data_IF_167007043071
#
_entry.id   IF_167007043071
#
_cell.length_a   1.000
_cell.length_b   1.000
_cell.length_c   1.000
_cell.angle_alpha   90.00
_cell.angle_beta   90.00
_cell.angle_gamma   90.00
#
_symmetry.space_group_name_H-M   'P 1'
#
loop_
_entity.id
_entity.type
_entity.pdbx_description
1 polymer ?
#
# COMPACT_ATOMS: atom_id res chain seq x y z
N UNK A 1 -10.16 15.33 0.08
CA UNK A 1 -10.69 14.26 -0.58
C UNK A 1 -9.38 13.23 -1.28
N UNK A 2 -7.51 13.73 -0.75
CA UNK A 2 -6.91 12.96 -1.35
C UNK A 2 -6.45 11.90 0.10
N UNK A 3 -6.95 12.05 1.16
CA UNK A 3 -6.50 11.20 2.22
C UNK A 3 -7.52 9.94 1.77
N UNK A 4 -8.79 10.06 1.08
CA UNK A 4 -9.48 8.78 0.58
C UNK A 4 -8.93 7.54 -0.67
N UNK A 5 -8.48 8.57 -1.20
CA UNK A 5 -7.42 7.90 -2.03
C UNK A 5 -5.91 7.38 -1.47
N UNK A 6 -5.44 7.62 -0.55
CA UNK A 6 -4.61 7.53 0.10
C UNK A 6 -5.37 5.60 1.06
N UNK A 7 -6.13 6.19 1.44
CA UNK A 7 -6.74 5.10 2.13
C UNK A 7 -6.59 3.57 1.42
N UNK A 8 -7.76 4.13 0.17
CA UNK A 8 -7.66 3.04 -0.83
C UNK A 8 -6.78 2.45 -1.43
N UNK A 9 -5.66 2.93 -1.86
CA UNK A 9 -3.95 2.93 -2.65
C UNK A 9 -3.53 1.75 -0.87
N UNK A 10 -3.56 2.32 0.12
CA UNK A 10 -3.23 1.45 1.05
C UNK A 10 -3.60 -0.20 1.62
N UNK A 11 -5.12 -0.08 1.25
CA UNK A 11 -6.03 -1.03 1.20
C UNK A 11 -5.71 -2.22 0.26
N UNK A 12 -5.19 -1.31 -0.90
CA UNK A 12 -4.80 -2.18 -2.10
C UNK A 12 -4.16 -3.14 -1.96
N UNK A 13 -3.31 -2.01 -1.73
CA UNK A 13 -1.47 -2.41 -1.35
C UNK A 13 -1.52 -3.84 -0.34
N UNK A 14 -1.92 -3.32 0.81
CA UNK A 14 -2.01 -4.65 2.02
C UNK A 14 -2.77 -5.66 1.47
N UNK A 15 -3.72 -5.79 0.76
CA UNK A 15 -4.67 -7.07 0.38
C UNK A 15 -3.84 -7.60 -0.90
N UNK A 16 -2.55 -7.13 -2.07
CA UNK A 16 -1.61 -7.45 -2.65
C UNK A 16 -0.95 -7.82 -1.72
N UNK A 17 -0.09 -6.94 -0.68
CA UNK A 17 1.26 -7.73 0.17
C UNK A 17 0.98 -9.23 0.29
N UNK A 18 -0.79 -9.03 1.63
CA UNK A 18 -1.20 -10.69 1.81
C UNK A 18 -0.69 -11.87 0.46
N UNK A 19 -1.37 -11.57 -0.80
CA UNK A 19 -1.67 -12.31 -2.08
C UNK A 19 -0.26 -12.29 -2.32
N UNK A 20 0.96 -11.57 -2.09
CA UNK A 20 2.17 -11.82 -2.62
C UNK A 20 3.21 -13.13 -1.84
N UNK A 21 2.52 -12.72 -0.09
CA UNK A 21 2.98 -13.51 1.06
C UNK A 21 2.51 -15.07 0.38
N UNK A 22 1.34 -15.20 -0.67
CA UNK A 22 0.99 -16.76 -0.57
C UNK A 22 1.18 -16.94 -1.58
N UNK A 23 1.87 -15.95 -3.01
CA UNK A 23 2.02 -16.57 -3.88
C UNK A 23 3.16 -17.63 -3.86
N UNK A 24 3.41 -18.67 -4.85
CA UNK A 24 4.56 -19.74 -4.72
C UNK A 24 4.63 -21.16 -3.80
N UNK A 25 3.60 -20.48 -3.05
CA UNK A 25 3.58 -22.01 -1.72
C UNK A 25 2.77 -22.86 -1.91
N UNK A 26 1.76 -22.76 -3.16
CA UNK A 26 0.16 -23.52 -3.09
C UNK A 26 0.39 -24.09 -4.69
N UNK A 27 0.73 -25.41 -4.85
CA UNK A 27 0.15 -26.24 -6.31
C UNK A 27 -0.85 -26.69 -6.85
N UNK A 28 -2.25 -26.48 -5.92
CA UNK A 28 -3.14 -26.34 -6.20
C UNK A 28 -3.83 -25.70 -7.31
N UNK A 29 -4.62 -26.54 -8.39
CA UNK A 29 -5.23 -25.98 -9.37
C UNK A 29 -6.05 -24.74 -8.65
N UNK A 30 -7.09 -25.11 -8.20
CA UNK A 30 -8.26 -24.23 -7.82
C UNK A 30 -7.77 -23.15 -6.32
N UNK A 31 -6.86 -22.14 -6.59
CA UNK A 31 -6.47 -21.00 -5.91
C UNK A 31 -6.97 -19.90 -4.84
N UNK A 32 -8.69 -19.82 -5.71
CA UNK A 32 -9.03 -18.59 -5.51
C UNK A 32 -9.50 -18.45 -4.31
N UNK A 33 -10.11 -19.35 -3.55
CA UNK A 33 -10.80 -19.46 -2.01
C UNK A 33 -9.45 -18.86 -0.99
N UNK A 34 -8.04 -19.48 -1.48
CA UNK A 34 -7.38 -19.49 -0.75
C UNK A 34 -6.19 -17.59 -0.78
N UNK A 35 -6.50 -17.51 -2.71
CA UNK A 35 -5.48 -16.52 -2.81
C UNK A 35 -6.47 -15.29 -1.61
N UNK A 36 -7.82 -15.11 -1.43
CA UNK A 36 -8.44 -14.37 -1.14
C UNK A 36 -8.67 -14.23 0.53
N UNK A 37 -8.16 -15.64 1.19
CA UNK A 37 -7.93 -15.47 2.29
C UNK A 37 -6.78 -14.92 2.72
N UNK A 38 -5.78 -15.06 1.78
CA UNK A 38 -4.18 -14.55 1.78
C UNK A 38 -4.49 -12.68 1.66
N UNK A 39 -5.53 -12.24 0.77
CA UNK A 39 -5.54 -11.19 0.80
C UNK A 39 -6.24 -10.36 1.79
N UNK A 40 -7.41 -11.44 2.59
CA UNK A 40 -8.04 -10.86 4.15
C UNK A 40 -7.01 -10.78 4.66
N UNK A 41 -5.79 -11.51 4.95
CA UNK A 41 -4.55 -11.26 6.01
C UNK A 41 -4.15 -10.18 5.80
N UNK A 42 -3.59 -9.96 4.38
CA UNK A 42 -3.43 -8.58 4.13
C UNK A 42 -4.12 -7.64 5.07
N UNK A 43 -5.30 -7.08 4.48
CA UNK A 43 -5.83 -6.40 4.79
C UNK A 43 -6.12 -6.17 6.42
N UNK A 44 -5.76 -7.26 7.38
CA UNK A 44 -6.56 -7.62 8.60
C UNK A 44 -5.10 -6.80 9.17
N UNK A 45 -3.60 -7.39 8.42
CA UNK A 45 -2.14 -6.60 9.21
C UNK A 45 -2.06 -5.12 8.87
N UNK A 46 -2.76 -4.45 7.30
CA UNK A 46 -2.55 -3.60 7.24
C UNK A 46 -3.42 -2.57 7.95
N UNK A 47 -4.64 -2.59 8.08
CA UNK A 47 -5.92 -1.61 8.86
C UNK A 47 -5.70 -1.36 9.52
N UNK A 48 -4.78 -1.95 10.85
CA UNK A 48 -4.03 -1.33 11.97
C UNK A 48 -3.20 0.17 11.87
N UNK A 49 -1.90 -0.27 10.95
CA UNK A 49 -1.28 0.71 10.35
C UNK A 49 -1.96 1.64 10.13
N UNK A 50 -2.77 1.82 9.04
CA UNK A 50 -3.83 2.50 8.38
C UNK A 50 -4.23 3.75 9.55
N UNK A 51 -5.23 3.04 10.61
CA UNK A 51 -5.80 3.16 11.65
C UNK A 51 -5.17 4.32 12.70
N UNK A 52 -3.48 3.94 12.83
CA UNK A 52 -2.54 4.25 13.71
C UNK A 52 -2.46 5.55 13.01
N UNK A 53 -2.09 5.63 11.79
CA UNK A 53 -1.46 6.90 10.72
C UNK A 53 -3.04 7.79 10.66
N UNK A 54 -4.26 7.50 10.69
CA UNK A 54 -5.45 8.06 11.10
C UNK A 54 -5.51 8.79 12.29
N UNK A 55 -5.37 8.23 13.44
CA UNK A 55 -5.27 8.36 14.70
C UNK A 55 -4.02 9.75 15.00
N UNK A 56 -2.85 9.66 14.40
CA UNK A 56 -1.76 10.37 14.38
C UNK A 56 -1.97 11.90 13.63
N UNK A 57 -2.94 11.63 12.41
CA UNK A 57 -3.28 12.75 11.59
C UNK A 57 -4.19 13.63 12.59
N UNK A 58 -5.19 12.79 13.65
CA UNK A 58 -6.68 13.57 13.83
C UNK A 58 -5.57 13.95 15.15
N UNK A 59 -5.22 13.20 15.79
CA UNK A 59 -4.59 14.43 17.28
C UNK A 59 -3.85 15.55 16.54
N UNK A 60 -3.13 15.38 15.78
CA UNK A 60 -2.47 16.75 15.21
C UNK A 60 -3.78 17.90 14.71
N UNK A 61 -4.67 17.24 14.23
CA UNK A 61 -5.68 18.41 13.48
C UNK A 61 -6.33 18.83 14.99
N UNK A 62 -6.94 18.10 15.72
CA UNK A 62 -7.21 18.76 17.24
C UNK A 62 -6.54 19.40 18.26
N UNK A 63 -5.22 18.83 17.86
CA UNK A 63 -4.02 19.65 19.03
C UNK A 63 -3.71 20.88 18.47
N UNK A 64 -4.12 21.15 17.01
CA UNK A 64 -4.30 22.76 16.49
C UNK A 64 -4.71 24.14 16.76
N UNK A 65 -4.07 24.78 17.35
CA UNK A 65 -4.72 26.29 17.29
C UNK A 65 -5.88 26.77 16.12
N UNK A 66 -5.15 26.83 15.03
CA UNK A 66 -6.04 26.52 13.86
C UNK A 66 -5.72 25.12 12.67
N UNK A 67 -7.29 24.90 13.31
CA UNK A 67 -7.86 23.53 12.67
C UNK A 67 -7.39 23.26 11.10
N UNK A 68 -8.11 24.69 10.66
CA UNK A 68 -8.44 25.17 8.92
C UNK A 68 -7.00 24.86 8.02
N UNK A 69 -5.97 25.60 9.18
CA UNK A 69 -4.66 25.70 8.35
C UNK A 69 -4.11 24.50 8.48
N UNK A 70 -4.16 23.38 9.54
CA UNK A 70 -3.49 22.10 10.20
C UNK A 70 -3.72 21.05 8.92
N UNK A 71 -5.21 21.27 8.35
CA UNK A 71 -6.01 20.42 7.62
C UNK A 71 -5.61 20.82 6.43
N UNK A 72 -4.96 21.94 5.88
CA UNK A 72 -5.01 22.21 4.63
C UNK A 72 -3.70 21.98 4.49
N UNK A 73 -2.16 21.63 5.41
CA UNK A 73 -1.20 21.20 4.95
C UNK A 73 -1.18 19.74 5.50
N UNK A 74 -2.25 19.25 5.58
CA UNK A 74 -2.22 17.47 5.99
C UNK A 74 -2.63 17.16 4.66
N UNK A 75 -3.52 18.30 4.10
CA UNK A 75 -3.91 17.64 2.73
C UNK A 75 -3.04 17.75 1.54
N UNK A 76 -2.47 18.86 1.45
CA UNK A 76 -1.30 19.43 0.85
C UNK A 76 -0.47 18.02 0.70
N UNK A 77 0.38 17.56 1.77
CA UNK A 77 1.09 16.60 2.10
C UNK A 77 0.45 15.01 1.73
N UNK A 78 -0.96 15.31 1.95
CA UNK A 78 -1.09 13.93 1.04
C UNK A 78 -1.45 13.95 -0.48
N UNK A 79 -1.64 15.07 -1.02
CA UNK A 79 -1.60 15.53 -2.49
C UNK A 79 -0.18 14.80 -3.18
N UNK A 80 1.15 15.48 -1.94
CA UNK A 80 2.70 15.23 -2.70
C UNK A 80 2.75 13.54 -2.77
N UNK A 81 2.06 12.88 -1.70
CA UNK A 81 2.38 11.56 -1.41
C UNK A 81 1.66 10.75 -2.94
N UNK A 82 0.61 11.14 -2.91
CA UNK A 82 -0.30 10.86 -4.08
C UNK A 82 0.26 11.17 -5.22
N UNK A 83 1.07 11.81 -5.43
CA UNK A 83 2.26 11.89 -6.77
C UNK A 83 3.29 11.41 -6.80
N UNK A 84 3.54 10.88 -5.64
CA UNK A 84 4.66 9.53 -6.07
C UNK A 84 4.22 8.16 -6.22
N UNK A 85 2.82 8.00 -5.53
CA UNK A 85 2.59 6.81 -5.74
C UNK A 85 1.70 6.48 -6.76
N UNK A 86 0.66 7.65 -7.63
CA UNK A 86 -0.25 7.42 -8.85
C UNK A 86 0.41 6.73 -10.08
N UNK A 87 1.21 7.21 -10.50
CA UNK A 87 2.86 6.48 -11.22
C UNK A 87 2.77 5.33 -11.14
N UNK A 88 3.17 4.90 -9.86
CA UNK A 88 3.18 3.28 -9.74
C UNK A 88 2.25 2.33 -9.91
N UNK A 89 0.87 3.22 -9.10
CA UNK A 89 -0.60 2.29 -8.94
C UNK A 89 -1.04 2.10 -10.24
N UNK A 90 -0.66 3.50 -10.97
CA UNK A 90 -1.32 3.17 -12.58
C UNK A 90 -0.37 2.15 -13.28
N UNK A 91 0.89 1.80 -13.26
CA UNK A 91 1.85 0.39 -14.14
C UNK A 91 0.93 -0.54 -13.30
N UNK A 92 0.62 -0.43 -11.79
CA UNK A 92 0.30 -1.88 -11.42
C UNK A 92 -0.70 -2.19 -12.10
N UNK A 93 -2.04 -1.25 -12.02
CA UNK A 93 -3.26 -1.65 -12.62
C UNK A 93 -3.42 -1.93 -13.96
N UNK A 94 -2.10 -1.64 -14.50
CA UNK A 94 -2.47 -1.53 -16.30
C UNK A 94 -1.90 -3.00 -16.61
N UNK A 95 -0.51 -3.48 -15.61
CA UNK A 95 -0.34 -4.62 -15.04
C UNK A 95 -1.50 -6.12 -15.44
N UNK A 96 -1.88 -5.09 -14.10
CA UNK A 96 -3.36 -6.43 -14.06
C UNK A 96 -4.35 -6.42 -15.59
N UNK A 97 -4.59 -5.30 -15.37
CA UNK A 97 -5.59 -5.11 -16.64
C UNK A 97 -4.99 -5.57 -17.99
N UNK A 98 -3.90 -5.85 -18.30
CA UNK A 98 -3.24 -6.78 -19.25
C UNK A 98 -3.72 -7.94 -18.68
N UNK A 99 -3.11 -8.72 -17.21
CA UNK A 99 -3.35 -10.03 -16.98
C UNK A 99 -5.42 -10.67 -16.91
N UNK A 100 -5.68 -9.62 -16.74
CA UNK A 100 -7.87 -10.04 -16.67
C UNK A 100 -7.85 -10.11 -18.11
N UNK A 101 -7.51 -9.36 -19.14
CA UNK A 101 -8.36 -8.96 -20.40
C UNK A 101 -7.50 -9.57 -21.70
N UNK A 102 -6.40 -9.56 -21.58
CA UNK A 102 -4.71 -10.06 -22.45
C UNK A 102 -5.17 -11.83 -22.34
N UNK A 103 -4.45 -12.07 -23.75
CA UNK A 103 -4.26 -13.02 -24.21
C UNK A 103 -3.02 -13.88 -23.50
N UNK A 104 -3.04 -15.26 -22.87
CA UNK A 104 -2.41 -15.98 -21.39
C UNK A 104 -0.75 -15.85 -21.73
N UNK A 105 -0.37 -15.19 -22.88
CA UNK A 105 1.17 -15.14 -23.19
C UNK A 105 1.41 -13.61 -22.53
N UNK A 106 0.87 -12.96 -23.33
CA UNK A 106 0.93 -11.59 -22.88
C UNK A 106 0.60 -10.93 -21.60
N UNK A 107 -0.49 -11.40 -21.59
CA UNK A 107 -1.04 -11.52 -19.44
C UNK A 107 -0.04 -12.05 -18.61
N UNK A 108 0.84 -12.69 -19.32
CA UNK A 108 1.70 -13.36 -18.18
C UNK A 108 3.02 -12.86 -18.36
N UNK A 109 3.71 -12.34 -19.12
CA UNK A 109 4.78 -11.42 -19.48
C UNK A 109 4.39 -10.06 -18.74
N UNK A 110 3.24 -9.26 -19.22
CA UNK A 110 2.78 -8.28 -18.41
C UNK A 110 2.45 -8.25 -16.77
N UNK A 111 2.48 -9.55 -16.41
CA UNK A 111 2.74 -9.85 -14.54
C UNK A 111 4.26 -9.86 -14.23
N UNK A 112 4.98 -11.01 -15.07
CA UNK A 112 6.41 -10.85 -15.08
C UNK A 112 7.35 -9.55 -15.11
N UNK A 113 7.30 -9.08 -16.33
CA UNK A 113 7.56 -7.48 -16.44
C UNK A 113 7.32 -6.74 -15.64
N UNK A 114 5.79 -6.43 -15.34
CA UNK A 114 5.40 -5.16 -14.36
C UNK A 114 5.39 -5.54 -13.00
N UNK A 115 4.89 -6.21 -12.72
CA UNK A 115 4.33 -6.33 -11.29
C UNK A 115 5.37 -7.33 -10.41
N UNK A 116 7.10 -7.80 -11.10
CA UNK A 116 7.57 -8.15 -10.89
C UNK A 116 9.06 -7.37 -10.28
N UNK A 117 10.00 -6.43 -10.55
CA UNK A 117 10.21 -5.45 -10.74
C UNK A 117 9.57 -4.38 -9.52
N UNK A 118 8.37 -4.21 -9.98
CA UNK A 118 7.49 -3.06 -8.89
C UNK A 118 8.05 -3.55 -7.47
N UNK A 119 7.79 -5.25 -7.16
CA UNK A 119 7.62 -5.34 -5.88
C UNK A 119 9.22 -4.71 -5.39
N UNK A 120 10.46 -4.71 -5.81
CA UNK A 120 11.40 -4.22 -5.21
C UNK A 120 11.49 -2.66 -5.52
N UNK A 121 10.69 -2.26 -6.19
CA UNK A 121 10.46 -0.73 -6.55
C UNK A 121 9.52 0.02 -4.91
N UNK A 122 8.33 -0.74 -4.82
CA UNK A 122 7.54 -0.31 -3.93
C UNK A 122 8.01 0.38 -2.55
N UNK A 123 9.25 -0.19 -1.60
CA UNK A 123 9.48 0.52 -0.51
C UNK A 123 10.43 1.59 -1.18
N UNK A 124 11.08 1.98 -1.82
CA UNK A 124 11.44 3.25 -2.65
C UNK A 124 10.53 4.01 -3.10
N UNK A 125 9.34 3.95 -3.45
CA UNK A 125 8.08 4.98 -3.74
C UNK A 125 7.73 5.19 -2.28
N UNK A 126 7.48 3.84 -1.69
CA UNK A 126 6.64 4.54 -0.14
C UNK A 126 7.70 5.69 0.39
N UNK A 127 9.22 5.17 0.62
CA UNK A 127 10.20 6.16 1.18
C UNK A 127 10.00 7.48 0.69
N UNK A 128 9.78 7.56 -0.98
CA UNK A 128 10.08 8.93 -1.74
C UNK A 128 8.89 9.79 -1.50
N UNK A 129 7.38 8.75 -1.30
CA UNK A 129 5.87 9.50 -0.64
C UNK A 129 6.33 10.28 0.81
N UNK A 130 6.81 9.30 1.45
CA UNK A 130 6.68 10.37 2.84
C UNK A 130 8.14 10.80 3.07
N UNK A 131 8.93 10.78 2.16
CA UNK A 131 10.30 12.29 2.22
C UNK A 131 9.19 13.58 1.34
N UNK A 132 8.38 13.36 0.52
CA UNK A 132 8.08 14.31 -0.57
C UNK A 132 6.75 14.80 1.09
N UNK A 133 5.76 13.97 1.58
CA UNK A 133 5.24 14.68 2.62
C UNK A 133 5.47 15.97 3.65
N UNK A 134 7.23 15.23 4.12
CA UNK A 134 7.79 15.90 5.01
C UNK A 134 8.20 17.04 4.67
N UNK A 135 8.42 17.12 3.27
CA UNK A 135 9.37 17.93 2.89
C UNK A 135 8.88 19.49 2.82
N UNK A 136 7.20 19.80 2.60
CA UNK A 136 6.27 20.19 2.90
C UNK A 136 5.82 21.06 3.32
N UNK A 137 5.74 20.10 4.98
CA UNK A 137 5.33 20.17 6.50
C UNK A 137 5.64 19.59 7.13
N UNK A 138 6.78 20.13 8.28
CA UNK A 138 6.77 19.02 9.51
C UNK A 138 5.90 18.68 10.40
N UNK A 139 4.50 18.95 10.18
CA UNK A 139 3.25 18.24 10.59
C UNK A 139 3.21 16.87 10.44
N UNK A 140 3.76 17.27 9.34
CA UNK A 140 3.07 15.62 8.35
C UNK A 140 4.00 14.82 8.13
N UNK A 141 5.22 15.20 8.96
CA UNK A 141 6.43 13.96 8.85
C UNK A 141 6.01 12.47 9.66
N UNK A 142 5.33 12.68 11.04
CA UNK A 142 4.94 11.78 11.80
C UNK A 142 3.69 10.69 11.07
N UNK A 143 3.28 11.82 10.19
CA UNK A 143 1.97 10.69 10.10
C UNK A 143 2.74 10.03 8.54
N UNK A 144 3.38 10.33 8.14
CA UNK A 144 3.85 10.01 6.91
C UNK A 144 4.72 8.34 7.02
N UNK A 145 5.29 9.43 8.19
CA UNK A 145 6.18 7.54 8.61
C UNK A 145 5.62 6.64 9.50
N UNK A 146 4.51 7.01 10.35
CA UNK A 146 3.66 6.11 10.70
C UNK A 146 3.05 5.38 9.22
N UNK A 147 2.37 6.07 8.13
CA UNK A 147 1.92 5.49 7.19
C UNK A 147 2.42 4.37 6.90
N UNK A 148 3.91 5.08 6.16
CA UNK A 148 4.88 4.15 5.41
C UNK A 148 5.22 2.92 5.75
N UNK A 149 5.82 2.94 7.53
CA UNK A 149 6.32 1.87 8.43
C UNK A 149 5.09 1.04 8.60
N UNK A 150 3.51 1.23 8.70
CA UNK A 150 2.44 0.35 8.49
C UNK A 150 2.52 -0.18 7.53
N UNK A 151 2.55 0.49 6.14
CA UNK A 151 2.37 -0.22 4.47
C UNK A 151 3.77 -1.16 4.45
N UNK A 152 5.08 -0.93 4.65
CA UNK A 152 6.17 -1.85 4.23
C UNK A 152 5.68 -3.04 5.63
N UNK A 153 5.41 -3.12 6.56
CA UNK A 153 5.61 -3.93 7.47
C UNK A 153 3.77 -5.08 7.13
N UNK A 154 3.27 -4.82 6.38
CA UNK A 154 2.40 -5.73 6.43
C UNK A 154 2.62 -7.47 5.67
N UNK A 155 3.94 -6.60 4.62
CA UNK A 155 4.16 -8.03 3.81
C UNK A 155 4.78 -8.83 5.04
N UNK A 156 5.89 -8.52 5.45
CA UNK A 156 6.75 -9.43 6.72
C UNK A 156 5.91 -10.29 7.88
N UNK A 157 5.10 -9.14 8.15
CA UNK A 157 4.42 -9.45 9.26
C UNK A 157 3.47 -10.68 8.64
N UNK A 158 2.62 -10.96 7.47
CA UNK A 158 1.98 -11.91 6.81
C UNK A 158 2.48 -12.88 6.60
N UNK A 159 3.95 -12.95 6.33
CA UNK A 159 5.20 -13.88 5.65
C UNK A 159 5.28 -14.80 7.28
N UNK A 160 5.68 -14.31 8.01
CA UNK A 160 5.81 -14.58 9.23
C UNK A 160 4.86 -15.26 10.33
N UNK A 161 3.59 -14.79 10.28
CA UNK A 161 2.43 -14.78 11.25
C UNK A 161 1.93 -16.12 10.54
N UNK A 162 1.86 -16.22 8.94
CA UNK A 162 0.65 -17.47 8.04
C UNK A 162 1.54 -18.18 6.92
N UNK A 163 2.83 -17.99 7.16
CA UNK A 163 3.52 -18.42 5.81
C UNK A 163 5.31 -18.34 5.87
N UNK A 164 5.36 -18.97 7.18
CA UNK A 164 6.74 -19.17 7.28
C UNK A 164 7.13 -20.17 7.19
N UNK A 165 6.31 -21.38 6.95
CA UNK A 165 6.68 -22.85 6.55
C UNK A 165 5.87 -22.98 5.16
N UNK A 166 6.66 -23.71 4.35
CA UNK A 166 5.52 -24.36 3.28
C UNK A 166 4.44 -25.27 3.52
N UNK A 167 3.54 -25.14 2.77
CA UNK A 167 2.09 -25.70 3.04
C UNK A 167 2.10 -26.50 2.05
#
# INVERSE_FOLDING_TARGET
MNAFLLAALALVDAAFAGFRAYTGRDGRIRKTRRALLAARRGLAVGVPGLLLSTAVAVSLLFGAADRVARYAELDAAAHRMLLCYAPYAAVVVLSLACYLWGPFRAGTLAVVVGLGPLTLLRPLVVLAGALAAAWGSLPAAPVSAVAAVGVLLVEPAVHRRWYAEPV
#
